data_IF_647029124900
#
_entry.id   IF_647029124900
#
_cell.length_a   1.000
_cell.length_b   1.000
_cell.length_c   1.000
_cell.angle_alpha   90.00
_cell.angle_beta   90.00
_cell.angle_gamma   90.00
#
_symmetry.space_group_name_H-M   'P 1'
#
loop_
_entity.id
_entity.type
_entity.pdbx_description
1 polymer ?
#
# COMPACT_ATOMS: atom_id res chain seq x y z
N UNK A 1 -43.06 -51.84 30.14
CA UNK A 1 -43.38 -50.50 30.05
C UNK A 1 -43.18 -49.31 30.32
N UNK A 2 -41.95 -48.68 30.09
CA UNK A 2 -41.35 -47.06 30.03
C UNK A 2 -40.19 -47.33 28.77
N UNK A 3 -40.37 -46.52 27.69
CA UNK A 3 -40.38 -45.21 27.38
C UNK A 3 -38.83 -45.05 27.15
N UNK A 4 -38.76 -44.37 25.85
CA UNK A 4 -37.48 -44.59 24.73
C UNK A 4 -37.69 -42.96 25.32
N UNK A 5 -36.06 -42.32 25.84
CA UNK A 5 -36.06 -40.92 25.70
C UNK A 5 -34.69 -40.35 24.57
N UNK A 6 -34.88 -40.45 23.49
CA UNK A 6 -34.20 -39.65 22.04
C UNK A 6 -32.78 -37.94 23.07
N UNK A 7 -32.54 -38.93 22.69
CA UNK A 7 -31.42 -37.69 23.02
C UNK A 7 -30.49 -37.42 21.95
N UNK A 8 -30.73 -35.79 21.81
CA UNK A 8 -30.40 -34.75 20.53
C UNK A 8 -29.14 -34.74 20.61
N UNK A 9 -28.37 -34.91 19.14
CA UNK A 9 -26.75 -34.56 19.19
C UNK A 9 -26.36 -33.15 19.32
N UNK A 10 -25.69 -32.68 20.47
CA UNK A 10 -25.49 -31.22 20.12
C UNK A 10 -24.49 -30.70 19.15
N UNK A 11 -24.44 -29.97 18.85
CA UNK A 11 -23.79 -29.21 17.17
C UNK A 11 -22.40 -28.53 17.55
N UNK A 12 -22.14 -28.91 19.04
CA UNK A 12 -20.93 -29.02 18.89
C UNK A 12 -19.89 -29.87 19.43
N UNK A 13 -19.42 -30.96 18.37
CA UNK A 13 -18.26 -31.83 18.25
C UNK A 13 -17.07 -31.04 18.53
N UNK A 14 -16.30 -31.91 20.36
CA UNK A 14 -15.20 -31.68 20.63
C UNK A 14 -13.99 -30.72 19.68
N UNK A 15 -13.23 -29.51 20.24
CA UNK A 15 -12.85 -29.11 19.19
C UNK A 15 -11.42 -29.68 20.24
N UNK A 16 -11.06 -30.75 20.42
CA UNK A 16 -9.53 -31.35 20.57
C UNK A 16 -9.00 -31.93 18.74
N UNK A 17 -8.40 -30.82 18.02
CA UNK A 17 -7.24 -31.21 16.95
C UNK A 17 -7.16 -30.03 16.43
N UNK A 18 -6.96 -28.60 17.02
CA UNK A 18 -5.91 -28.01 16.61
C UNK A 18 -5.04 -27.30 18.12
N UNK A 19 -3.83 -27.28 18.66
CA UNK A 19 -3.22 -26.61 19.48
C UNK A 19 -3.94 -25.45 19.85
N UNK A 20 -4.44 -25.24 20.98
CA UNK A 20 -4.16 -23.63 21.28
C UNK A 20 -3.15 -22.94 21.83
N UNK A 21 -2.47 -22.09 21.32
CA UNK A 21 -1.36 -21.71 21.10
C UNK A 21 -1.02 -21.19 22.83
N UNK A 22 -0.44 -21.50 23.51
CA UNK A 22 0.11 -21.61 24.87
C UNK A 22 0.52 -20.49 25.33
N UNK A 23 1.27 -20.26 24.61
CA UNK A 23 2.47 -18.88 24.90
C UNK A 23 2.36 -17.61 23.88
N UNK A 24 2.28 -16.25 24.17
CA UNK A 24 2.70 -15.13 23.18
C UNK A 24 3.19 -15.34 22.22
N UNK A 25 4.90 -16.33 22.51
CA UNK A 25 5.86 -16.26 21.56
C UNK A 25 5.27 -17.15 20.32
N UNK A 26 4.34 -18.17 20.61
CA UNK A 26 3.72 -19.17 19.88
C UNK A 26 2.66 -18.23 19.11
N UNK A 27 1.77 -17.07 19.12
CA UNK A 27 1.30 -16.33 18.68
C UNK A 27 2.12 -15.63 17.72
N UNK A 28 2.98 -14.92 18.14
CA UNK A 28 4.03 -14.34 17.28
C UNK A 28 4.28 -14.46 16.26
N UNK A 29 5.07 -16.28 16.28
CA UNK A 29 5.71 -16.90 15.58
C UNK A 29 4.66 -17.38 14.50
N UNK A 30 3.07 -17.57 15.06
CA UNK A 30 2.05 -17.91 14.29
C UNK A 30 1.53 -16.86 13.04
N UNK A 31 1.75 -15.49 13.50
CA UNK A 31 1.10 -14.63 12.82
C UNK A 31 2.36 -14.04 11.91
N UNK A 32 3.73 -13.96 12.30
CA UNK A 32 4.87 -13.85 11.29
C UNK A 32 5.18 -14.97 10.05
N UNK A 33 4.78 -16.49 10.41
CA UNK A 33 4.22 -17.35 9.73
C UNK A 33 3.47 -17.20 8.47
N UNK A 34 1.67 -16.57 8.91
CA UNK A 34 0.75 -15.74 8.50
C UNK A 34 1.47 -14.62 7.49
N UNK A 35 1.96 -13.78 7.96
CA UNK A 35 2.76 -12.51 7.07
C UNK A 35 3.29 -13.03 5.49
N UNK A 36 4.39 -14.29 6.31
CA UNK A 36 5.27 -14.80 4.98
C UNK A 36 4.67 -15.56 4.07
N UNK A 37 3.62 -16.24 4.49
CA UNK A 37 3.20 -16.88 3.26
C UNK A 37 1.94 -16.23 2.36
N UNK A 38 1.12 -15.26 3.42
CA UNK A 38 0.72 -14.13 2.02
C UNK A 38 1.59 -13.35 1.48
N UNK A 39 2.62 -13.20 2.18
CA UNK A 39 3.41 -12.07 0.71
C UNK A 39 4.09 -13.79 -0.12
N UNK A 40 4.85 -14.67 0.08
CA UNK A 40 5.16 -15.52 -1.04
C UNK A 40 3.74 -16.17 -1.66
N UNK A 41 2.70 -15.60 -1.61
CA UNK A 41 1.38 -16.07 -2.31
C UNK A 41 1.40 -14.63 -3.04
N UNK A 42 1.33 -13.54 -2.69
CA UNK A 42 1.80 -12.40 -3.56
C UNK A 42 2.66 -12.32 -4.40
N UNK A 43 3.73 -12.92 -4.29
CA UNK A 43 5.10 -12.97 -4.96
C UNK A 43 4.97 -13.99 -6.27
N UNK A 44 4.37 -14.90 -5.43
CA UNK A 44 4.01 -15.97 -6.78
C UNK A 44 2.94 -15.88 -7.64
N UNK A 45 1.48 -14.75 -7.34
CA UNK A 45 0.98 -14.41 -8.40
C UNK A 45 1.63 -13.15 -9.20
N UNK A 46 2.96 -12.63 -8.75
CA UNK A 46 3.65 -11.67 -10.16
C UNK A 46 3.36 -12.26 -11.45
N UNK A 47 2.81 -11.65 -12.25
CA UNK A 47 2.78 -11.55 -13.65
C UNK A 47 4.38 -11.47 -14.08
N UNK A 48 5.29 -12.05 -14.97
CA UNK A 48 6.64 -12.16 -15.15
C UNK A 48 6.82 -10.47 -15.79
N UNK A 49 5.96 -9.82 -16.56
CA UNK A 49 6.08 -8.24 -16.42
C UNK A 49 5.86 -7.57 -15.33
N UNK A 50 5.53 -7.84 -14.29
CA UNK A 50 5.47 -7.04 -12.68
C UNK A 50 6.75 -7.30 -12.45
N UNK A 51 7.87 -8.52 -12.62
CA UNK A 51 8.96 -8.94 -12.42
C UNK A 51 9.95 -7.63 -13.43
N UNK A 52 9.69 -7.87 -14.54
CA UNK A 52 10.35 -7.57 -15.40
C UNK A 52 10.45 -5.83 -14.79
N UNK A 53 9.31 -5.03 -14.79
CA UNK A 53 8.71 -3.88 -14.60
C UNK A 53 9.36 -3.30 -13.15
N UNK A 54 9.14 -4.37 -12.03
CA UNK A 54 10.44 -3.99 -10.83
C UNK A 54 11.52 -3.97 -10.87
N UNK A 55 12.47 -4.61 -11.69
CA UNK A 55 13.81 -4.62 -12.33
C UNK A 55 14.09 -3.26 -13.33
N UNK A 56 13.23 -2.54 -13.93
CA UNK A 56 13.70 -1.55 -14.60
C UNK A 56 13.46 -0.69 -13.66
N UNK A 57 12.57 -0.34 -12.71
CA UNK A 57 11.65 0.24 -11.61
C UNK A 57 13.16 0.54 -10.56
N UNK A 58 14.20 0.16 -10.24
CA UNK A 58 14.77 -0.33 -9.51
C UNK A 58 16.38 0.71 -10.24
N UNK A 59 16.26 -0.47 -11.29
CA UNK A 59 17.65 0.07 -12.07
C UNK A 59 17.39 1.69 -12.38
N UNK A 60 16.78 2.46 -13.22
CA UNK A 60 15.87 3.80 -13.56
C UNK A 60 16.25 4.38 -12.06
N UNK A 61 15.90 4.06 -11.55
CA UNK A 61 15.92 4.76 -9.95
C UNK A 61 17.44 4.95 -9.36
N UNK A 62 18.31 4.22 -9.57
CA UNK A 62 19.28 4.12 -9.08
C UNK A 62 20.62 5.03 -9.58
N UNK A 63 21.08 6.08 -8.69
CA UNK A 63 22.62 6.69 -8.72
C UNK A 63 23.25 6.15 -9.56
N UNK A 64 24.13 5.00 -9.72
CA UNK A 64 24.96 4.55 -10.46
C UNK A 64 24.51 4.14 -11.35
N UNK A 65 23.30 4.27 -12.34
CA UNK A 65 23.00 4.44 -13.38
C UNK A 65 23.52 5.46 -14.31
N UNK A 66 23.27 6.75 -13.84
CA UNK A 66 23.78 7.71 -14.24
C UNK A 66 25.50 8.24 -14.36
N UNK A 67 26.00 7.55 -13.38
CA UNK A 67 27.81 7.28 -13.62
C UNK A 67 28.10 6.65 -14.88
N UNK A 68 27.69 5.60 -15.02
CA UNK A 68 27.94 4.72 -15.78
C UNK A 68 27.45 5.24 -17.01
N UNK A 69 26.43 6.24 -17.62
CA UNK A 69 26.18 6.59 -18.83
C UNK A 69 27.46 7.98 -19.30
N UNK A 70 27.31 8.91 -18.01
CA UNK A 70 28.24 9.82 -17.83
C UNK A 70 29.52 9.25 -18.31
N UNK A 71 30.06 8.13 -17.67
CA UNK A 71 31.42 7.52 -17.99
C UNK A 71 31.55 7.27 -19.44
N UNK A 72 30.52 6.79 -19.82
CA UNK A 72 30.80 5.84 -21.52
C UNK A 72 30.42 7.26 -22.45
N UNK A 73 29.94 8.02 -21.88
CA UNK A 73 30.12 9.48 -22.82
C UNK A 73 30.96 10.39 -22.55
N UNK A 74 31.82 10.28 -21.95
CA UNK A 74 32.88 10.91 -21.78
C UNK A 74 34.10 9.89 -22.21
N UNK A 75 34.06 8.78 -22.18
CA UNK A 75 34.93 8.15 -23.00
C UNK A 75 35.11 7.97 -24.47
N UNK A 76 33.63 7.68 -24.88
CA UNK A 76 33.45 8.20 -26.15
C UNK A 76 33.92 9.82 -26.65
N UNK A 77 33.73 10.74 -25.95
CA UNK A 77 34.13 11.87 -25.97
C UNK A 77 35.62 12.26 -26.39
N UNK A 78 36.41 11.32 -25.30
CA UNK A 78 37.50 11.53 -25.20
C UNK A 78 38.41 10.63 -25.96
N UNK A 79 38.00 9.48 -26.48
CA UNK A 79 38.61 8.98 -27.66
C UNK A 79 38.41 9.39 -29.09
N UNK A 80 37.42 10.17 -29.30
CA UNK A 80 36.95 11.34 -30.62
C UNK A 80 37.11 12.05 -30.80
N UNK A 81 37.91 13.10 -29.57
CA UNK A 81 39.14 13.97 -29.41
C UNK A 81 40.32 14.28 -29.40
N UNK A 82 40.73 13.12 -28.92
CA UNK A 82 42.32 13.10 -28.66
C UNK A 82 42.99 12.39 -30.17
N UNK A 83 44.15 13.51 -30.17
CA UNK A 83 44.70 13.10 -31.64
C UNK A 83 45.58 12.21 -32.32
N UNK A 84 45.91 11.26 -30.26
CA UNK A 84 46.57 10.40 -30.92
C UNK A 84 45.72 9.20 -31.09
N UNK A 85 44.43 9.20 -30.97
CA UNK A 85 43.23 7.61 -31.18
C UNK A 85 43.01 8.10 -32.91
N UNK A 86 42.14 6.89 -33.62
CA UNK A 86 41.35 7.57 -34.81
C UNK A 86 40.12 8.02 -34.47
N UNK A 87 39.68 8.81 -35.12
CA UNK A 87 38.56 9.71 -34.79
C UNK A 87 37.39 8.79 -36.01
N UNK A 88 36.52 8.23 -35.09
CA UNK A 88 35.39 7.18 -35.28
C UNK A 88 34.47 8.38 -35.76
N UNK A 89 34.33 8.89 -34.72
CA UNK A 89 32.86 10.22 -34.52
C UNK A 89 33.34 11.33 -34.77
N UNK A 90 33.95 11.66 -35.97
CA UNK A 90 34.19 13.50 -35.62
C UNK A 90 33.22 14.15 -35.29
N UNK A 91 33.84 15.76 -35.20
CA UNK A 91 32.68 16.57 -34.83
C UNK A 91 31.67 16.81 -36.09
N UNK A 92 30.15 16.88 -35.85
CA UNK A 92 29.71 17.26 -34.88
C UNK A 92 29.17 15.73 -34.00
N UNK A 93 29.66 14.73 -33.79
CA UNK A 93 29.54 13.65 -33.45
C UNK A 93 28.04 12.68 -33.64
N UNK A 94 27.72 12.67 -34.93
CA UNK A 94 26.30 12.35 -35.67
C UNK A 94 26.20 10.92 -34.65
N UNK A 95 27.06 10.06 -34.96
CA UNK A 95 26.82 8.40 -34.57
C UNK A 95 26.01 8.61 -32.54
N UNK A 96 27.16 9.31 -32.15
CA UNK A 96 26.70 9.27 -30.74
C UNK A 96 25.34 10.31 -30.44
N UNK A 97 25.16 10.97 -31.23
CA UNK A 97 23.46 11.89 -31.41
C UNK A 97 22.67 10.97 -31.36
N UNK A 98 22.52 9.98 -32.41
CA UNK A 98 22.08 9.05 -32.80
C UNK A 98 21.77 7.72 -31.60
N UNK A 99 22.91 7.63 -31.40
CA UNK A 99 22.81 6.53 -29.80
C UNK A 99 21.73 6.98 -29.05
N UNK A 100 22.27 8.60 -28.51
CA UNK A 100 21.47 9.32 -27.30
C UNK A 100 19.99 9.67 -27.61
N UNK A 101 19.85 9.49 -28.89
CA UNK A 101 18.43 9.73 -29.35
C UNK A 101 17.44 8.40 -29.14
N UNK A 102 17.80 7.19 -30.03
CA UNK A 102 17.17 6.58 -29.26
C UNK A 102 17.15 5.94 -28.28
N UNK A 103 18.42 6.13 -27.41
CA UNK A 103 18.37 5.49 -25.95
C UNK A 103 16.95 6.64 -25.19
N UNK A 104 17.27 7.62 -25.22
CA UNK A 104 16.19 8.72 -24.64
C UNK A 104 15.19 8.10 -24.53
N UNK A 105 14.35 6.90 -25.94
CA UNK A 105 13.08 6.59 -25.77
C UNK A 105 12.89 5.65 -25.33
N UNK A 106 14.06 4.76 -24.93
CA UNK A 106 13.91 3.79 -24.13
C UNK A 106 13.61 4.06 -22.81
N UNK A 107 14.73 4.96 -22.86
CA UNK A 107 14.54 5.16 -21.20
C UNK A 107 13.31 6.08 -20.49
N UNK A 108 12.67 6.72 -21.65
CA UNK A 108 11.26 7.40 -21.19
C UNK A 108 10.63 6.63 -21.32
N UNK A 109 10.14 5.82 -22.22
CA UNK A 109 9.53 4.04 -22.35
C UNK A 109 9.36 3.39 -20.84
N UNK A 110 10.64 2.77 -20.14
CA UNK A 110 11.16 2.21 -18.95
C UNK A 110 11.03 3.36 -18.06
N UNK A 111 10.72 4.50 -17.88
CA UNK A 111 10.49 5.22 -17.34
C UNK A 111 8.92 5.62 -16.61
N UNK A 112 8.01 5.72 -17.87
CA UNK A 112 6.65 5.39 -17.80
C UNK A 112 6.25 3.65 -17.36
N UNK A 113 6.89 2.75 -17.93
CA UNK A 113 6.53 1.41 -17.48
C UNK A 113 6.91 1.34 -15.73
N UNK A 114 7.74 1.74 -15.29
CA UNK A 114 8.13 2.03 -13.80
C UNK A 114 7.25 2.57 -12.96
N UNK A 115 6.96 4.12 -13.66
CA UNK A 115 6.21 4.39 -12.84
C UNK A 115 4.65 4.07 -12.97
N UNK A 116 4.16 3.36 -13.95
CA UNK A 116 2.64 2.52 -14.42
C UNK A 116 2.92 1.86 -13.01
N UNK A 117 3.52 0.93 -12.66
CA UNK A 117 3.94 0.26 -11.74
C UNK A 117 4.18 0.66 -10.54
N UNK A 118 4.12 1.78 -10.44
CA UNK A 118 4.09 2.31 -8.37
C UNK A 118 2.89 2.78 -8.85
N UNK A 119 3.01 3.59 -9.25
CA UNK A 119 1.23 3.92 -9.36
C UNK A 119 0.22 2.60 -9.04
N UNK A 120 0.33 1.36 -9.51
CA UNK A 120 -0.39 0.46 -9.70
C UNK A 120 -0.55 -0.08 -7.90
N UNK A 121 0.62 -0.07 -7.49
CA UNK A 121 1.20 -0.39 -5.95
C UNK A 121 0.33 0.52 -5.29
N UNK A 122 0.66 1.74 -5.49
CA UNK A 122 -0.16 2.79 -4.65
C UNK A 122 -1.04 2.86 -4.22
N UNK A 123 -2.09 2.77 -5.72
CA UNK A 123 -3.62 2.36 -5.43
C UNK A 123 -3.85 1.34 -4.86
N UNK A 124 -3.51 0.22 -4.88
CA UNK A 124 -3.89 -1.39 -4.17
C UNK A 124 -3.42 -0.62 -2.83
N UNK A 125 -2.07 0.15 -2.20
CA UNK A 125 -1.96 0.40 -0.77
C UNK A 125 -3.39 1.32 -0.42
N UNK A 126 -3.39 2.38 -1.22
CA UNK A 126 -4.60 3.29 -1.09
C UNK A 126 -5.95 2.67 -0.74
N UNK A 127 -5.75 1.51 -1.31
CA UNK A 127 -7.67 0.87 -1.49
C UNK A 127 -7.51 -0.17 -0.29
N UNK A 128 -6.27 -0.82 0.36
CA UNK A 128 -6.57 -1.42 1.55
C UNK A 128 -6.35 -0.53 2.96
N UNK A 129 -5.79 0.33 2.93
CA UNK A 129 -5.71 1.83 3.78
C UNK A 129 -7.35 2.28 3.91
N UNK A 130 -7.83 2.51 3.27
CA UNK A 130 -9.43 3.26 3.27
C UNK A 130 -9.90 1.64 3.26
N UNK A 131 -9.87 0.66 3.26
CA UNK A 131 -10.92 -0.45 4.00
C UNK A 131 -10.43 -0.64 5.60
N UNK A 132 -9.16 -0.75 5.73
CA UNK A 132 -8.82 -0.82 7.48
C UNK A 132 -9.03 0.44 7.87
N UNK A 133 -9.43 1.99 7.33
CA UNK A 133 -9.85 2.55 8.55
C UNK A 133 -11.40 2.76 8.25
N UNK A 134 -12.41 2.50 7.39
CA UNK A 134 -13.61 2.02 7.70
C UNK A 134 -14.28 1.07 8.49
N UNK A 135 -13.16 -0.27 8.88
CA UNK A 135 -13.32 -1.00 9.91
C UNK A 135 -12.94 -0.36 10.99
N UNK A 136 -11.95 -0.20 10.99
CA UNK A 136 -11.17 0.84 12.43
C UNK A 136 -12.75 1.49 12.52
N UNK A 137 -13.40 2.50 11.88
CA UNK A 137 -14.66 3.24 12.47
C UNK A 137 -15.61 2.57 12.84
N UNK A 138 -15.90 1.24 12.12
CA UNK A 138 -17.02 0.53 12.70
C UNK A 138 -16.90 -0.14 13.76
N UNK A 139 -15.35 -0.67 14.17
CA UNK A 139 -15.31 -0.84 15.35
C UNK A 139 -15.28 -0.29 16.55
N UNK A 140 -14.87 1.21 16.21
CA UNK A 140 -15.04 2.24 16.72
C UNK A 140 -16.35 2.50 17.61
N UNK A 141 -17.28 2.34 16.78
CA UNK A 141 -18.32 3.19 16.70
C UNK A 141 -18.88 1.98 17.70
N UNK A 142 -19.16 0.67 17.25
CA UNK A 142 -19.40 -0.54 18.29
C UNK A 142 -19.03 -0.76 19.77
N UNK A 143 -17.26 -0.21 19.92
CA UNK A 143 -17.16 -0.60 21.03
C UNK A 143 -17.84 0.84 21.76
N UNK A 144 -18.07 1.98 20.92
CA UNK A 144 -18.91 3.26 21.97
C UNK A 144 -20.82 2.68 22.54
N UNK A 145 -21.34 1.61 21.60
CA UNK A 145 -22.52 1.15 21.37
C UNK A 145 -22.03 0.43 22.52
N UNK A 146 -21.21 -0.45 22.70
CA UNK A 146 -20.89 -1.45 23.58
C UNK A 146 -20.75 -0.88 25.27
N UNK A 147 -19.92 -0.01 25.47
CA UNK A 147 -19.49 1.25 26.32
C UNK A 147 -20.65 1.66 26.91
N UNK A 148 -21.95 2.23 26.01
CA UNK A 148 -23.13 3.09 26.48
C UNK A 148 -24.09 2.10 26.85
N UNK A 149 -24.03 1.02 26.40
CA UNK A 149 -25.09 -0.39 26.63
C UNK A 149 -24.53 -0.88 28.34
N UNK A 150 -22.84 -0.74 28.63
CA UNK A 150 -22.52 -0.74 29.88
C UNK A 150 -22.95 0.53 30.57
N UNK A 151 -22.77 1.65 30.28
CA UNK A 151 -22.93 2.41 30.81
C UNK A 151 -24.04 3.04 31.65
N UNK A 152 -25.17 2.37 31.22
CA UNK A 152 -26.87 2.05 31.16
C UNK A 152 -26.75 1.12 32.65
N UNK A 153 -26.23 -0.26 32.05
CA UNK A 153 -26.01 -0.83 33.40
C UNK A 153 -26.31 -0.52 34.29
N UNK A 154 -25.07 -0.03 34.44
CA UNK A 154 -23.88 0.15 35.83
C UNK A 154 -24.82 1.31 36.09
N UNK A 155 -25.88 2.00 35.66
CA UNK A 155 -26.65 3.14 36.39
C UNK A 155 -25.86 4.40 36.56
N UNK A 156 -24.68 4.86 35.25
CA UNK A 156 -23.68 6.17 35.03
C UNK A 156 -24.41 6.99 33.66
N UNK A 157 -25.76 8.23 34.29
CA UNK A 157 -26.43 8.80 33.80
C UNK A 157 -25.27 9.38 32.69
N UNK A 158 -25.08 8.80 31.31
CA UNK A 158 -24.24 9.92 30.30
C UNK A 158 -24.90 10.99 29.44
N UNK A 159 -25.99 11.27 30.07
CA UNK A 159 -27.10 12.12 29.20
C UNK A 159 -26.42 13.54 29.56
N UNK A 160 -25.19 13.76 29.95
CA UNK A 160 -24.77 15.36 30.30
C UNK A 160 -23.52 15.75 29.67
N UNK A 161 -23.20 15.04 28.76
CA UNK A 161 -21.47 15.15 28.44
C UNK A 161 -21.97 15.79 26.87
N UNK A 162 -21.33 16.32 26.67
CA UNK A 162 -21.75 17.50 25.25
C UNK A 162 -20.63 16.89 24.45
N UNK A 163 -19.36 16.08 24.71
CA UNK A 163 -18.14 15.94 23.77
C UNK A 163 -18.86 14.49 23.68
N UNK A 164 -19.13 13.94 23.95
CA UNK A 164 -20.14 12.31 23.50
C UNK A 164 -20.95 12.37 22.45
N UNK A 165 -21.87 13.53 22.73
CA UNK A 165 -22.62 13.88 21.75
C UNK A 165 -21.96 14.49 20.27
N UNK A 166 -20.82 14.96 20.29
CA UNK A 166 -20.23 15.11 19.56
C UNK A 166 -19.20 14.09 18.37
N UNK A 167 -18.45 13.64 19.20
CA UNK A 167 -17.99 11.86 18.93
C UNK A 167 -18.89 10.79 18.18
N UNK A 168 -20.16 11.08 18.77
CA UNK A 168 -21.17 10.47 17.68
C UNK A 168 -21.73 10.97 16.64
N UNK A 169 -21.61 12.36 16.24
CA UNK A 169 -21.45 12.81 14.71
C UNK A 169 -20.76 12.39 14.29
N UNK A 170 -19.61 12.85 15.17
CA UNK A 170 -18.54 12.84 14.18
C UNK A 170 -17.59 11.40 13.50
N UNK A 171 -18.61 10.34 13.70
CA UNK A 171 -18.25 9.08 13.05
C UNK A 171 -18.49 8.54 11.65
N UNK A 172 -19.65 9.67 10.89
CA UNK A 172 -19.81 8.92 9.97
C UNK A 172 -19.59 9.82 8.74
N UNK A 173 -18.32 8.71 8.29
CA UNK A 173 -17.66 9.24 7.06
C UNK A 173 -18.40 10.42 6.14
N UNK A 174 -19.40 9.91 5.63
CA UNK A 174 -20.33 11.27 5.03
C UNK A 174 -20.76 12.74 5.39
N UNK A 175 -20.43 12.98 6.78
CA UNK A 175 -20.64 14.07 7.34
C UNK A 175 -19.40 14.90 7.44
N UNK A 176 -18.60 14.31 7.73
CA UNK A 176 -17.39 14.66 7.58
C UNK A 176 -16.95 15.04 6.04
N UNK A 177 -17.40 14.35 4.72
CA UNK A 177 -16.95 14.92 3.15
C UNK A 177 -17.60 16.17 3.29
N UNK A 178 -18.87 16.13 3.80
CA UNK A 178 -20.20 17.41 3.74
C UNK A 178 -19.18 18.87 4.31
N UNK A 179 -18.50 18.44 5.21
CA UNK A 179 -18.17 19.51 6.28
C UNK A 179 -16.61 20.14 5.39
N UNK A 180 -16.00 18.96 4.64
CA UNK A 180 -14.47 19.44 4.46
C UNK A 180 -14.83 19.75 3.15
N UNK A 181 -15.85 19.19 2.08
CA UNK A 181 -16.55 20.13 0.84
C UNK A 181 -17.57 21.45 1.25
N UNK A 182 -17.96 21.58 2.39
CA UNK A 182 -17.72 23.53 2.40
C UNK A 182 -16.81 23.97 3.39
N UNK A 183 -15.83 23.60 3.54
CA UNK A 183 -14.79 24.62 3.95
C UNK A 183 -13.89 24.66 2.78
N UNK A 184 -14.00 23.65 2.11
CA UNK A 184 -13.16 24.03 1.24
C UNK A 184 -13.88 24.87 0.17
N UNK A 185 -15.37 25.15 -0.07
CA UNK A 185 -16.11 26.36 -0.84
C UNK A 185 -16.12 27.61 -0.13
N UNK A 186 -16.00 27.59 1.16
CA UNK A 186 -16.00 28.56 1.97
C UNK A 186 -14.53 29.92 1.42
N UNK A 187 -13.61 28.77 1.63
CA UNK A 187 -11.90 29.14 1.13
C UNK A 187 -11.91 29.98 0.11
N UNK A 188 -12.67 29.15 -0.90
CA UNK A 188 -12.59 29.36 -2.69
C UNK A 188 -13.32 30.51 -2.55
N UNK A 189 -14.47 30.47 -2.01
CA UNK A 189 -15.53 31.92 -2.02
C UNK A 189 -15.24 33.56 -1.42
N UNK A 190 -14.37 32.95 -0.43
CA UNK A 190 -13.87 34.29 0.36
C UNK A 190 -12.88 35.40 -0.59
N UNK A 191 -13.27 36.18 -0.61
CA UNK A 191 -12.72 37.55 -1.64
C UNK A 191 -10.90 38.08 -1.13
N UNK A 192 -9.99 37.97 -1.67
CA UNK A 192 -9.06 38.50 -1.07
C UNK A 192 -8.71 39.58 -0.71
#
# INVERSE_FOLDING_TARGET
MSSAATARPTPYGDPGSAAEPTCVDDLTRQNVQAMQRLEEAALASRSRSDRIAGFIARFCGSMPFVGVHVAIFSAWLLVNSLPALPHFDPYPFTFLTLVVSLEAIFLSTFILISQNHELRISERRNQLDLQINLLTEQENTKMLQMLERIARKVGVSMDDDPAVHILKKATHPEALLEQIEQAQRDRSEAPN
#
